data_IF_152136977901
#
_entry.id   IF_152136977901
#
_cell.length_a   1.000
_cell.length_b   1.000
_cell.length_c   1.000
_cell.angle_alpha   90.00
_cell.angle_beta   90.00
_cell.angle_gamma   90.00
#
_symmetry.space_group_name_H-M   'P 1'
#
loop_
_entity.id
_entity.type
_entity.pdbx_description
1 polymer ?
#
# COMPACT_ATOMS: atom_id res chain seq x y z
N UNK A 1 -28.80 12.89 -18.15
CA UNK A 1 -27.92 11.76 -17.94
C UNK A 1 -27.20 11.53 -16.59
N UNK A 2 -27.21 10.76 -15.74
CA UNK A 2 -26.30 10.62 -14.59
C UNK A 2 -25.08 10.71 -14.69
N UNK A 3 -24.24 11.79 -14.00
CA UNK A 3 -22.80 10.97 -14.08
C UNK A 3 -22.42 10.69 -12.73
N UNK A 4 -21.45 9.54 -12.83
CA UNK A 4 -21.05 9.05 -11.45
C UNK A 4 -19.85 8.93 -11.42
N UNK A 5 -19.13 9.74 -10.36
CA UNK A 5 -18.00 10.14 -10.08
C UNK A 5 -17.14 9.11 -8.66
N UNK A 6 -16.03 8.64 -8.56
CA UNK A 6 -15.47 8.24 -7.47
C UNK A 6 -14.37 8.98 -7.92
N UNK A 7 -13.96 9.15 -6.24
CA UNK A 7 -12.47 9.62 -6.06
C UNK A 7 -11.43 8.92 -5.57
N UNK A 8 -10.50 9.13 -6.50
CA UNK A 8 -9.32 8.03 -6.35
C UNK A 8 -8.39 8.54 -5.44
N UNK A 9 -7.27 7.98 -5.03
CA UNK A 9 -5.94 8.57 -4.67
C UNK A 9 -4.73 8.24 -4.96
N UNK A 10 -3.72 8.86 -5.40
CA UNK A 10 -1.87 7.75 -6.17
C UNK A 10 -1.71 8.60 -4.60
N UNK A 11 -0.77 7.13 -4.27
CA UNK A 11 0.04 7.47 -2.77
C UNK A 11 1.00 7.35 -3.60
N UNK A 12 2.03 8.59 -2.91
CA UNK A 12 3.62 8.92 -2.82
C UNK A 12 3.95 8.82 -1.69
N UNK A 13 5.11 8.01 -1.79
CA UNK A 13 6.04 7.66 -0.75
C UNK A 13 7.52 7.17 -1.14
N UNK A 14 8.43 7.34 -0.15
CA UNK A 14 9.76 6.69 -0.28
C UNK A 14 9.46 5.90 1.18
N UNK A 15 9.99 4.37 0.42
CA UNK A 15 9.79 2.97 1.16
C UNK A 15 11.45 2.52 1.14
N UNK A 16 11.89 2.69 2.33
CA UNK A 16 13.18 1.87 3.05
C UNK A 16 13.43 0.37 2.89
N UNK A 17 14.30 0.05 1.92
CA UNK A 17 14.76 -1.28 1.33
C UNK A 17 14.89 -1.98 2.74
N UNK A 18 14.03 -3.02 2.59
CA UNK A 18 13.66 -4.52 3.64
C UNK A 18 13.12 -4.20 4.74
N UNK A 19 12.70 -2.41 5.26
CA UNK A 19 12.13 -1.90 6.75
C UNK A 19 10.26 -2.29 6.47
N UNK A 20 10.32 -3.17 6.02
CA UNK A 20 8.61 -3.84 5.52
C UNK A 20 7.76 -3.24 6.75
N UNK A 21 7.58 -3.48 8.20
CA UNK A 21 6.76 -2.84 8.60
C UNK A 21 6.84 -1.52 9.22
N UNK A 22 7.95 -0.65 8.59
CA UNK A 22 7.86 0.66 9.00
C UNK A 22 7.34 1.20 7.57
N UNK A 23 7.37 0.37 6.59
CA UNK A 23 6.74 0.83 5.18
C UNK A 23 5.59 0.45 5.04
N UNK A 24 4.76 -0.26 6.51
CA UNK A 24 3.33 -0.90 5.94
C UNK A 24 2.94 0.14 7.11
N UNK A 25 3.60 0.59 7.97
CA UNK A 25 3.30 1.54 8.70
C UNK A 25 2.84 2.86 8.15
N UNK A 26 3.77 3.28 7.25
CA UNK A 26 3.65 5.01 6.85
C UNK A 26 2.74 4.61 5.88
N UNK A 27 2.62 3.70 4.98
CA UNK A 27 1.50 3.55 4.00
C UNK A 27 0.06 3.45 4.57
N UNK A 28 -0.21 3.20 6.03
CA UNK A 28 -0.75 2.81 6.67
C UNK A 28 -2.00 4.24 6.85
N UNK A 29 -0.78 5.05 7.18
CA UNK A 29 -1.31 6.60 7.94
C UNK A 29 -1.67 7.50 6.26
N UNK A 30 -1.12 7.03 5.15
CA UNK A 30 -1.50 7.89 3.66
C UNK A 30 -2.85 7.39 3.50
N UNK A 31 -3.42 5.78 3.66
CA UNK A 31 -4.48 5.34 3.18
C UNK A 31 -5.65 5.98 3.82
N UNK A 32 -5.33 5.82 4.87
CA UNK A 32 -6.30 6.76 6.33
C UNK A 32 -6.44 8.38 5.75
N UNK A 33 -5.73 9.04 5.22
CA UNK A 33 -5.63 10.19 4.96
C UNK A 33 -6.24 10.41 3.51
N UNK A 34 -6.14 9.22 2.86
CA UNK A 34 -7.18 9.38 1.64
C UNK A 34 -7.75 9.15 1.97
N UNK A 35 -8.76 8.31 2.51
CA UNK A 35 -9.98 7.37 2.92
C UNK A 35 -10.22 8.79 3.83
N UNK A 36 -10.30 9.49 4.74
CA UNK A 36 -10.77 10.83 5.12
C UNK A 36 -11.04 11.33 4.15
N UNK A 37 -10.25 11.73 3.05
CA UNK A 37 -10.69 12.38 2.07
C UNK A 37 -11.52 12.21 1.23
N UNK A 38 -12.35 10.55 1.57
CA UNK A 38 -13.13 10.18 0.53
C UNK A 38 -13.17 9.24 -0.80
N UNK A 39 -11.86 8.81 -0.92
CA UNK A 39 -11.37 8.19 -1.80
C UNK A 39 -11.69 6.97 -1.66
N UNK A 40 -12.15 6.39 -2.98
CA UNK A 40 -12.76 4.80 -2.39
C UNK A 40 -11.90 3.97 -3.37
N UNK A 41 -10.83 4.34 -3.99
CA UNK A 41 -9.30 3.29 -4.94
C UNK A 41 -8.52 4.19 -4.60
N UNK A 42 -7.46 3.40 -3.53
CA UNK A 42 -5.62 3.93 -3.07
C UNK A 42 -5.13 3.13 -3.99
N UNK A 43 -4.20 3.72 -5.11
CA UNK A 43 -2.76 3.10 -5.88
C UNK A 43 -1.58 3.58 -4.75
N UNK A 44 -1.14 2.60 -4.60
CA UNK A 44 0.16 2.52 -3.77
C UNK A 44 1.55 2.24 -4.67
N UNK A 45 2.50 2.57 -4.07
CA UNK A 45 3.59 2.68 -5.31
C UNK A 45 4.07 1.16 -5.28
N UNK A 46 4.53 0.73 -6.47
CA UNK A 46 5.24 -0.65 -6.70
C UNK A 46 6.42 -1.02 -6.31
N UNK A 47 6.03 -1.86 -5.26
CA UNK A 47 7.18 -2.34 -3.78
C UNK A 47 6.98 -1.82 -2.85
N UNK A 48 6.38 -0.67 -2.63
CA UNK A 48 6.29 -0.14 -1.66
C UNK A 48 6.37 -1.03 -0.57
N UNK A 49 6.25 -2.00 0.06
CA UNK A 49 6.18 -2.81 1.47
C UNK A 49 7.63 -3.07 1.66
N UNK A 50 8.27 -3.60 0.23
CA UNK A 50 9.69 -3.57 0.30
C UNK A 50 10.83 -2.79 0.10
N UNK A 51 10.45 -1.96 -0.62
CA UNK A 51 11.27 -1.27 -1.55
C UNK A 51 12.15 -1.42 -2.41
N UNK A 52 12.74 -0.50 -3.28
CA UNK A 52 13.84 -0.95 -4.43
C UNK A 52 15.13 -1.38 -4.34
N UNK A 53 15.05 -2.74 -4.01
CA UNK A 53 16.46 -2.96 -4.24
C UNK A 53 16.78 -4.04 -5.00
N UNK A 54 18.08 -3.15 -5.75
CA UNK A 54 18.74 -3.99 -6.74
C UNK A 54 19.98 -4.83 -6.37
N UNK A 55 19.60 -5.48 -5.60
CA UNK A 55 20.58 -6.47 -4.86
C UNK A 55 19.43 -7.51 -4.55
N UNK A 56 20.75 -8.98 -4.70
CA UNK A 56 20.84 -10.46 -3.65
C UNK A 56 19.42 -10.42 -2.57
N UNK A 57 19.67 -9.81 -1.71
CA UNK A 57 18.84 -9.63 -0.61
C UNK A 57 17.41 -9.22 -0.82
N UNK A 58 17.35 -8.87 -2.14
CA UNK A 58 15.64 -8.81 -2.49
C UNK A 58 14.68 -9.74 -2.90
N UNK A 59 15.77 -10.76 -2.55
CA UNK A 59 14.76 -12.71 -2.86
C UNK A 59 14.30 -12.58 -1.51
N UNK A 60 15.08 -11.89 -0.46
CA UNK A 60 14.66 -12.78 1.34
C UNK A 60 13.40 -11.64 1.44
N UNK A 61 13.43 -10.52 0.22
CA UNK A 61 12.06 -10.12 1.19
C UNK A 61 10.87 -10.18 0.19
N UNK A 62 10.60 -11.03 -0.76
CA UNK A 62 9.70 -11.89 -1.72
C UNK A 62 8.86 -12.72 -1.02
N UNK A 63 7.52 -12.20 -0.86
CA UNK A 63 6.56 -12.61 0.06
C UNK A 63 5.55 -13.77 -0.98
N UNK A 64 5.49 -15.19 -0.03
CA UNK A 64 4.30 -15.84 -0.90
C UNK A 64 2.64 -15.12 -1.02
N UNK A 65 2.34 -16.00 -1.50
CA UNK A 65 0.60 -15.62 -2.23
C UNK A 65 0.41 -15.63 -0.60
N UNK A 66 -0.38 -15.17 0.35
CA UNK A 66 -0.86 -14.71 1.28
C UNK A 66 0.18 -14.53 2.17
N UNK A 67 1.05 -14.04 1.98
CA UNK A 67 2.15 -13.17 2.77
C UNK A 67 1.77 -12.14 3.27
N UNK A 68 2.82 -11.20 4.47
CA UNK A 68 2.34 -10.42 5.39
C UNK A 68 1.95 -9.38 4.61
N UNK A 69 1.76 -8.70 3.05
CA UNK A 69 2.01 -7.39 2.66
C UNK A 69 0.34 -7.71 2.02
N UNK A 70 0.13 -8.57 1.49
CA UNK A 70 -1.23 -9.31 1.45
C UNK A 70 -2.26 -9.67 2.13
N UNK A 71 -1.72 -9.91 3.51
CA UNK A 71 -2.88 -10.01 4.45
C UNK A 71 -2.97 -8.43 4.93
N UNK A 72 -1.95 -7.33 4.75
CA UNK A 72 -2.14 -6.17 5.45
C UNK A 72 -3.19 -5.64 3.96
N UNK A 73 -3.16 -5.74 3.18
CA UNK A 73 -3.72 -5.16 2.08
C UNK A 73 -4.94 -5.44 2.56
N UNK A 74 -5.68 -6.34 2.49
CA UNK A 74 -6.71 -7.24 2.42
C UNK A 74 -7.56 -6.40 3.86
N UNK A 75 -6.74 -6.95 4.98
CA UNK A 75 -7.20 -5.99 6.12
C UNK A 75 -7.70 -4.26 6.25
N UNK A 76 -6.40 -3.99 5.49
CA UNK A 76 -7.01 -2.30 5.43
C UNK A 76 -8.25 -2.20 4.60
N UNK A 77 -8.50 -2.40 3.30
CA UNK A 77 -9.20 -2.19 2.02
C UNK A 77 -10.84 -3.18 3.08
N UNK A 78 -10.67 -3.90 3.88
CA UNK A 78 -11.73 -3.95 4.84
C UNK A 78 -12.53 -3.63 5.95
N UNK A 79 -11.57 -2.63 6.32
CA UNK A 79 -12.29 -1.76 7.09
C UNK A 79 -12.22 -0.41 7.08
N UNK A 80 -11.81 -0.33 5.98
CA UNK A 80 -12.45 1.11 5.01
C UNK A 80 -13.05 0.67 4.30
N UNK A 81 -14.11 -0.39 4.19
CA UNK A 81 -15.55 -0.46 3.24
C UNK A 81 -14.56 -0.62 1.55
#
# INVERSE_FOLDING_TARGET
MEQRSIRVAAVQMVSENGEVESNLNRARGLVEEAARAGAKLVLLPELFSAGYCLCERAWDYAEPEGGRTETWLCDTASRRG
#
